data_IF_511139670684
#
_entry.id   IF_511139670684
#
_cell.length_a   1.000
_cell.length_b   1.000
_cell.length_c   1.000
_cell.angle_alpha   90.00
_cell.angle_beta   90.00
_cell.angle_gamma   90.00
#
_symmetry.space_group_name_H-M   'P 1'
#
loop_
_entity.id
_entity.type
_entity.pdbx_description
1 polymer ?
#
# COMPACT_ATOMS: atom_id res chain seq x y z
N UNK A 1 42.53 27.23 9.01
CA UNK A 1 41.50 25.63 9.20
C UNK A 1 41.03 25.90 10.83
N UNK A 2 42.03 25.22 11.49
CA UNK A 2 41.23 25.44 13.10
C UNK A 2 40.72 26.81 13.69
N UNK A 3 41.23 27.56 13.32
CA UNK A 3 39.92 29.42 13.63
C UNK A 3 38.20 29.01 12.86
N UNK A 4 38.49 28.44 11.78
CA UNK A 4 36.62 28.07 10.89
C UNK A 4 36.40 26.74 11.40
N UNK A 5 36.56 26.06 11.98
CA UNK A 5 36.12 24.75 12.97
C UNK A 5 35.94 25.67 14.33
N UNK A 6 36.20 25.91 14.95
CA UNK A 6 36.14 26.54 16.32
C UNK A 6 35.19 27.71 16.16
N UNK A 7 34.75 28.35 15.05
CA UNK A 7 33.52 29.62 14.82
C UNK A 7 32.04 28.79 14.41
N UNK A 8 32.70 27.66 14.04
CA UNK A 8 31.61 26.42 13.63
C UNK A 8 31.16 25.77 14.68
N UNK A 9 32.08 25.60 15.70
CA UNK A 9 31.63 24.98 17.02
C UNK A 9 31.18 26.16 18.06
N UNK A 10 31.49 27.50 17.63
CA UNK A 10 30.88 28.55 18.76
C UNK A 10 29.25 29.03 17.88
N UNK A 11 29.02 28.76 16.57
CA UNK A 11 27.88 29.07 16.00
C UNK A 11 26.91 28.14 16.54
N UNK A 12 27.39 26.92 16.51
CA UNK A 12 26.12 25.90 17.50
C UNK A 12 25.72 26.09 18.71
N UNK A 13 25.31 27.22 19.48
CA UNK A 13 24.96 27.57 20.84
C UNK A 13 23.67 26.49 21.12
N UNK A 14 23.81 25.47 21.89
CA UNK A 14 23.43 24.60 22.27
C UNK A 14 22.49 25.13 22.97
N UNK A 15 22.74 26.13 24.02
CA UNK A 15 22.16 27.02 24.88
C UNK A 15 20.35 27.74 24.49
N UNK A 16 20.31 27.79 23.03
CA UNK A 16 19.25 28.23 22.04
C UNK A 16 18.61 27.30 21.52
N UNK A 17 19.04 25.81 21.63
CA UNK A 17 17.87 24.82 21.81
C UNK A 17 17.07 25.03 22.55
N UNK A 18 15.45 24.99 21.87
CA UNK A 18 14.56 25.23 23.06
C UNK A 18 13.83 24.54 22.42
N UNK A 19 14.38 23.58 23.68
CA UNK A 19 13.91 21.84 24.47
C UNK A 19 12.28 21.85 24.27
N UNK A 20 11.80 22.75 24.51
CA UNK A 20 10.15 22.56 24.37
C UNK A 20 9.66 22.52 23.04
N UNK A 21 9.70 23.67 22.50
CA UNK A 21 9.41 23.26 20.72
C UNK A 21 10.06 22.35 20.46
N UNK A 22 11.47 21.21 20.50
CA UNK A 22 11.49 20.50 20.31
C UNK A 22 10.62 18.81 20.80
N UNK A 23 10.64 18.69 22.02
CA UNK A 23 9.90 18.24 22.52
C UNK A 23 7.84 18.21 21.66
N UNK A 24 7.54 19.01 21.40
CA UNK A 24 6.34 19.74 20.92
C UNK A 24 6.59 19.29 19.44
N UNK A 25 7.28 19.41 18.77
CA UNK A 25 7.49 19.08 17.32
C UNK A 25 7.88 17.78 17.43
N UNK A 26 8.87 16.69 18.43
CA UNK A 26 8.56 15.14 18.09
C UNK A 26 7.49 14.62 18.70
N UNK A 27 6.75 15.18 19.34
CA UNK A 27 5.44 14.91 20.02
C UNK A 27 4.17 14.90 18.33
N UNK A 28 4.18 15.91 17.96
CA UNK A 28 3.33 16.00 16.39
C UNK A 28 3.79 15.12 15.53
N UNK A 29 5.10 14.66 15.39
CA UNK A 29 5.31 14.13 14.51
C UNK A 29 4.77 12.49 14.75
N UNK A 30 5.12 11.98 16.08
CA UNK A 30 4.63 10.87 16.85
C UNK A 30 3.17 10.47 16.54
N UNK A 31 2.67 12.17 16.81
CA UNK A 31 0.93 11.48 17.18
C UNK A 31 0.65 11.38 15.26
N UNK A 32 1.04 12.44 14.92
CA UNK A 32 0.79 12.38 13.04
C UNK A 32 1.20 10.22 12.40
N UNK A 33 1.67 10.19 12.86
CA UNK A 33 3.13 8.66 12.52
C UNK A 33 2.06 7.91 12.84
N UNK A 34 1.17 7.23 14.38
CA UNK A 34 0.13 6.84 15.28
C UNK A 34 -0.96 6.79 14.21
N UNK A 35 -1.16 7.97 13.78
CA UNK A 35 -2.76 8.39 13.10
C UNK A 35 -3.03 7.47 11.80
N UNK A 36 -1.80 7.35 11.19
CA UNK A 36 -1.28 7.24 9.72
C UNK A 36 -1.10 5.45 10.36
N UNK A 37 -0.35 4.98 10.74
CA UNK A 37 -0.74 3.73 10.79
C UNK A 37 -1.49 2.86 11.62
N UNK A 38 -2.74 3.50 12.41
CA UNK A 38 -4.42 3.34 12.60
C UNK A 38 -5.10 3.50 11.37
N UNK A 39 -4.77 4.19 10.78
CA UNK A 39 -6.05 4.39 9.74
C UNK A 39 -5.45 3.57 8.52
N UNK A 40 -3.63 2.93 8.57
CA UNK A 40 -3.65 1.68 7.43
C UNK A 40 -4.30 0.44 7.64
N UNK A 41 -3.96 0.61 9.19
CA UNK A 41 -4.26 -0.65 9.69
C UNK A 41 -6.02 -1.26 9.34
N UNK A 42 -6.77 -0.07 9.37
CA UNK A 42 -8.31 0.25 9.44
C UNK A 42 -8.76 -0.60 7.87
N UNK A 43 -7.99 0.43 6.95
CA UNK A 43 -8.14 0.52 5.24
C UNK A 43 -7.80 -1.26 5.15
N UNK A 44 -6.48 -2.03 5.51
CA UNK A 44 -6.27 -3.47 5.73
C UNK A 44 -7.28 -4.54 6.04
N UNK A 45 -7.70 -3.74 7.34
CA UNK A 45 -9.01 -5.24 7.67
C UNK A 45 -10.04 -4.86 7.14
N UNK A 46 -10.64 -3.60 6.59
CA UNK A 46 -11.81 -3.11 6.36
C UNK A 46 -11.83 -3.97 4.42
N UNK A 47 -10.79 -3.56 3.98
CA UNK A 47 -10.59 -4.16 2.63
C UNK A 47 -10.48 -5.63 3.07
N UNK A 48 -10.08 -5.99 3.12
CA UNK A 48 -9.77 -7.87 3.32
C UNK A 48 -11.35 -8.26 3.89
N UNK A 49 -11.90 -7.93 4.27
CA UNK A 49 -13.30 -8.42 4.73
C UNK A 49 -14.50 -8.02 3.35
N UNK A 50 -14.23 -7.04 2.68
CA UNK A 50 -14.93 -6.65 1.66
C UNK A 50 -14.24 -7.15 0.80
N UNK A 51 -12.90 -7.56 -0.05
CA UNK A 51 -12.78 -8.69 -0.66
C UNK A 51 -13.42 -10.16 -0.25
N UNK A 52 -13.09 -10.57 0.67
CA UNK A 52 -13.99 -12.00 1.25
C UNK A 52 -15.24 -12.03 0.52
N UNK A 53 -16.41 -10.76 1.39
CA UNK A 53 -17.24 -10.54 0.88
C UNK A 53 -17.49 -10.77 -0.89
N UNK A 54 -17.25 -9.77 -1.50
CA UNK A 54 -16.79 -9.89 -3.10
C UNK A 54 -16.57 -11.45 -3.53
N UNK A 55 -15.62 -12.11 -3.45
CA UNK A 55 -14.65 -13.59 -3.74
C UNK A 55 -16.11 -14.25 -3.64
N UNK A 56 -16.51 -14.37 -2.51
CA UNK A 56 -17.62 -15.03 -1.91
C UNK A 56 -18.51 -15.40 -2.96
N UNK A 57 -19.75 -14.01 -3.32
CA UNK A 57 -20.53 -13.04 -4.31
C UNK A 57 -20.33 -13.39 -5.32
N UNK A 58 -19.01 -13.13 -6.04
CA UNK A 58 -18.75 -14.03 -7.17
C UNK A 58 -18.50 -15.91 -7.53
N UNK A 59 -18.09 -16.11 -6.78
CA UNK A 59 -18.17 -17.52 -6.84
C UNK A 59 -19.58 -18.43 -6.54
N UNK A 60 -20.30 -17.67 -5.85
CA UNK A 60 -21.68 -18.19 -5.41
C UNK A 60 -22.01 -18.34 -7.03
N UNK A 61 -22.25 -16.88 -7.93
CA UNK A 61 -22.52 -16.51 -9.24
C UNK A 61 -22.24 -17.33 -10.09
N UNK A 62 -21.00 -17.60 -10.18
CA UNK A 62 -20.64 -18.66 -11.01
C UNK A 62 -20.53 -19.97 -11.03
N UNK A 63 -20.64 -21.00 -9.93
CA UNK A 63 -21.34 -21.58 -9.79
C UNK A 63 -22.81 -21.78 -10.05
N UNK A 64 -23.46 -20.92 -9.91
CA UNK A 64 -24.69 -20.79 -10.57
C UNK A 64 -24.77 -20.96 -11.94
N UNK A 65 -23.64 -20.31 -13.39
CA UNK A 65 -23.86 -20.40 -14.60
C UNK A 65 -22.90 -21.19 -14.70
N UNK A 66 -23.07 -22.63 -14.28
CA UNK A 66 -22.65 -23.94 -14.75
C UNK A 66 -21.05 -24.04 -15.14
N UNK A 67 -20.16 -23.17 -15.13
CA UNK A 67 -19.19 -22.84 -15.15
C UNK A 67 -17.66 -24.32 -14.39
N UNK A 68 -16.82 -24.45 -15.45
CA UNK A 68 -16.02 -25.36 -14.82
C UNK A 68 -15.01 -25.20 -13.38
N UNK A 69 -15.22 -25.67 -12.49
CA UNK A 69 -14.93 -25.69 -11.01
C UNK A 69 -13.34 -25.19 -11.13
N UNK A 70 -12.36 -25.55 -12.11
CA UNK A 70 -11.28 -24.90 -12.47
C UNK A 70 -11.43 -23.79 -12.73
N UNK A 71 -11.96 -23.15 -13.70
CA UNK A 71 -11.79 -21.71 -14.15
C UNK A 71 -12.89 -21.00 -13.27
N UNK A 72 -13.39 -21.31 -11.94
CA UNK A 72 -13.83 -20.83 -11.12
C UNK A 72 -12.90 -20.44 -9.99
N UNK A 73 -12.30 -21.61 -9.67
CA UNK A 73 -10.81 -21.26 -8.67
C UNK A 73 -10.13 -20.67 -9.03
N UNK A 74 -9.86 -20.49 -9.95
CA UNK A 74 -8.41 -20.11 -10.37
C UNK A 74 -8.81 -18.23 -10.74
N UNK A 75 -9.99 -17.92 -11.28
CA UNK A 75 -10.42 -16.63 -11.48
C UNK A 75 -10.53 -15.82 -10.09
N UNK A 76 -11.25 -16.66 -9.18
CA UNK A 76 -11.27 -16.35 -7.68
C UNK A 76 -10.16 -16.05 -6.82
N UNK A 77 -9.45 -16.97 -7.54
CA UNK A 77 -7.96 -16.96 -6.91
C UNK A 77 -7.12 -15.46 -7.14
N UNK A 78 -6.81 -15.53 -8.46
CA UNK A 78 -6.59 -14.08 -9.52
C UNK A 78 -7.10 -13.22 -8.85
N UNK A 79 -8.62 -12.86 -9.06
CA UNK A 79 -8.94 -11.63 -8.47
C UNK A 79 -8.96 -11.33 -6.48
N UNK A 80 -8.91 -12.46 -6.24
CA UNK A 80 -8.12 -12.02 -4.69
C UNK A 80 -7.07 -11.79 -5.00
N UNK A 81 -5.92 -12.01 -5.16
CA UNK A 81 -5.02 -11.90 -4.98
C UNK A 81 -4.21 -10.30 -5.20
N UNK A 82 -5.39 -10.21 -6.85
CA UNK A 82 -4.93 -9.12 -7.46
C UNK A 82 -5.67 -7.46 -6.44
N UNK A 83 -6.93 -7.67 -5.77
CA UNK A 83 -7.18 -7.16 -4.93
C UNK A 83 -6.73 -6.90 -3.49
N UNK A 84 -6.21 -7.48 -2.87
CA UNK A 84 -5.51 -7.49 -1.77
C UNK A 84 -4.05 -6.94 -1.99
N UNK A 85 -3.09 -6.96 -3.19
CA UNK A 85 -2.54 -5.84 -3.32
C UNK A 85 -2.50 -4.51 -3.41
N UNK A 86 -4.05 -4.65 -4.38
CA UNK A 86 -4.37 -2.94 -4.62
C UNK A 86 -4.61 -2.39 -2.68
N UNK A 87 -5.47 -3.49 -2.15
CA UNK A 87 -5.44 -2.50 -0.37
C UNK A 87 -4.60 -2.88 0.02
N UNK A 88 -3.48 -3.23 -0.02
CA UNK A 88 -1.96 -3.32 0.88
C UNK A 88 -1.15 -1.67 -0.23
N UNK A 89 -1.11 -1.59 -0.90
CA UNK A 89 -0.83 -0.10 -1.88
C UNK A 89 -1.65 0.99 -1.42
N UNK A 90 -2.96 1.13 -1.16
CA UNK A 90 -3.70 1.83 -0.44
C UNK A 90 -2.93 1.96 0.98
N UNK A 91 -2.79 1.14 1.69
CA UNK A 91 -2.55 1.37 3.23
C UNK A 91 -1.28 1.52 3.41
N UNK A 92 -0.28 1.39 2.34
CA UNK A 92 1.30 1.96 2.22
C UNK A 92 1.25 3.24 1.68
N UNK A 93 0.70 3.76 0.32
CA UNK A 93 0.79 5.07 -0.08
C UNK A 93 -0.34 5.89 0.79
N UNK A 94 -1.09 5.67 2.00
CA UNK A 94 -1.70 6.31 3.33
C UNK A 94 -0.63 6.61 4.06
N UNK A 95 0.58 5.76 4.24
CA UNK A 95 1.64 6.14 4.97
C UNK A 95 2.74 7.20 4.38
N UNK A 96 2.22 7.26 3.11
CA UNK A 96 3.63 8.58 2.43
C UNK A 96 4.39 8.04 1.68
N UNK A 97 4.33 6.91 1.50
CA UNK A 97 5.48 5.79 0.69
C UNK A 97 4.64 6.15 -0.79
N UNK A 98 5.86 6.52 -1.72
CA UNK A 98 5.29 6.51 -3.10
C UNK A 98 5.40 5.17 -3.82
N UNK A 99 3.61 4.96 -4.06
CA UNK A 99 3.77 3.10 -4.71
C UNK A 99 3.29 3.51 -6.46
N UNK A 100 3.54 4.62 -6.83
CA UNK A 100 3.38 4.69 -8.72
C UNK A 100 4.38 3.66 -9.51
N UNK A 101 5.54 3.36 -8.99
CA UNK A 101 6.03 2.38 -9.67
C UNK A 101 5.53 1.53 -9.49
N UNK A 102 5.24 1.05 -8.06
CA UNK A 102 4.59 -0.63 -8.07
C UNK A 102 3.09 -0.65 -9.16
N UNK A 103 2.65 0.52 -9.01
CA UNK A 103 1.14 0.07 -9.84
C UNK A 103 1.75 0.36 -10.97
N UNK A 104 2.19 1.27 -11.78
CA UNK A 104 2.96 0.83 -13.14
C UNK A 104 3.37 -0.41 -13.11
N UNK A 105 4.39 -1.24 -12.62
CA UNK A 105 4.66 -2.42 -12.41
C UNK A 105 3.53 -3.81 -13.23
N UNK A 106 2.54 -3.43 -12.02
CA UNK A 106 1.38 -4.05 -11.84
C UNK A 106 0.72 -3.71 -13.48
N UNK A 107 0.19 -2.81 -13.77
CA UNK A 107 -0.03 -2.49 -14.82
C UNK A 107 0.32 -2.73 -16.22
N UNK A 108 1.83 -2.90 -16.05
CA UNK A 108 2.55 -3.69 -17.43
C UNK A 108 2.27 -5.04 -16.84
N UNK A 109 2.67 -5.67 -15.94
CA UNK A 109 2.01 -6.84 -15.73
C UNK A 109 0.98 -7.63 -16.15
N UNK A 110 -0.18 -6.72 -16.16
CA UNK A 110 -1.54 -6.69 -16.06
C UNK A 110 -2.06 -6.71 -17.94
N UNK A 111 -1.14 -6.28 -18.23
CA UNK A 111 -1.13 -5.83 -19.88
C UNK A 111 -0.41 -7.40 -20.52
N UNK A 112 0.36 -7.88 -20.20
CA UNK A 112 1.42 -9.02 -20.52
C UNK A 112 0.21 -10.19 -20.13
N UNK A 113 0.02 -10.56 -19.05
CA UNK A 113 -0.72 -11.66 -18.73
C UNK A 113 -2.31 -11.25 -19.80
N UNK A 114 -3.31 -10.19 -20.16
CA UNK A 114 -3.60 -10.11 -20.97
C UNK A 114 -3.42 -10.36 -22.55
N UNK A 115 -2.49 -9.75 -22.77
CA UNK A 115 -2.19 -10.57 -24.05
C UNK A 115 -1.71 -11.89 -24.26
N UNK A 116 -1.15 -12.57 -23.17
CA UNK A 116 -0.80 -13.99 -23.21
C UNK A 116 -2.36 -14.92 -23.14
N UNK A 117 -3.16 -14.24 -22.52
CA UNK A 117 -4.89 -15.02 -22.55
C UNK A 117 -5.27 -14.72 -23.60
N UNK A 118 -5.17 -13.35 -24.71
CA UNK A 118 -6.20 -13.43 -25.70
C UNK A 118 -5.89 -14.54 -26.51
N UNK A 119 -4.79 -15.45 -26.89
CA UNK A 119 -4.32 -16.06 -27.45
C UNK A 119 -5.20 -17.51 -27.50
N UNK A 120 -5.66 -17.71 -25.77
CA UNK A 120 -5.65 -18.80 -25.70
C UNK A 120 -7.48 -18.68 -25.86
N UNK A 121 -8.36 -17.57 -25.79
CA UNK A 121 -9.61 -17.12 -25.67
C UNK A 121 -9.79 -17.16 -26.94
N UNK A 122 -9.08 -17.01 -28.15
CA UNK A 122 -9.40 -16.85 -29.39
C UNK A 122 -9.40 -18.68 -30.35
N UNK A 123 -9.21 -19.20 -30.10
CA UNK A 123 -9.11 -21.02 -30.18
C UNK A 123 -10.00 -21.74 -29.48
#
# INVERSE_FOLDING_TARGET
MLAQIQSMFAAVDLSKIDWNQFFEKYLEIAMSIIGKVIVSFLIIVIGFKLIKILITLLKTTLEKAEIDYGVISFSCSFIRIGLRCIVIFMAVAHMGVEVSSFIALLGSAGVAVGLALQGTLSN
#
